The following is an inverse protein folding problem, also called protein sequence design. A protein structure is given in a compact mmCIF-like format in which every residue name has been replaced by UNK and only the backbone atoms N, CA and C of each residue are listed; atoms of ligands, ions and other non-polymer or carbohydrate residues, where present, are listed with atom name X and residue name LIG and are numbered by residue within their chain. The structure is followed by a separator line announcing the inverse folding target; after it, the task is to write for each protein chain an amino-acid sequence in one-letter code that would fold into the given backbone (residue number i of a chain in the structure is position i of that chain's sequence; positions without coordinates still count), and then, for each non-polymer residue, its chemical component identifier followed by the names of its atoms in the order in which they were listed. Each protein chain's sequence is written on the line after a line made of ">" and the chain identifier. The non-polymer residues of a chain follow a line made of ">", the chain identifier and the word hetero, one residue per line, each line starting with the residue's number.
data_IF_530158296410
#
_entry.id   IF_530158296410
#
_cell.length_a   1.000
_cell.length_b   1.000
_cell.length_c   1.000
_cell.angle_alpha   90.00
_cell.angle_beta   90.00
_cell.angle_gamma   90.00
#
_symmetry.space_group_name_H-M   'P 1'
#
loop_
_entity.id
_entity.type
_entity.pdbx_description
1 polymer ?
#
# COMPACT_ATOMS: atom_id res chain seq x y z
N UNK A 1 4.95 -1.22 -33.11
CA UNK A 1 4.73 -0.62 -31.87
C UNK A 1 5.57 -1.13 -30.81
N UNK A 2 6.83 -0.48 -30.69
CA UNK A 2 7.94 -0.55 -30.00
C UNK A 2 7.10 -0.33 -28.01
N UNK A 3 7.82 -1.39 -27.77
CA UNK A 3 7.20 -1.90 -26.23
C UNK A 3 8.12 -0.11 -25.33
N UNK A 4 7.91 0.52 -24.47
CA UNK A 4 8.45 1.21 -23.74
C UNK A 4 8.76 0.46 -22.50
N UNK A 5 10.15 -0.10 -22.14
CA UNK A 5 10.24 -1.13 -21.19
C UNK A 5 9.97 -0.51 -19.78
N UNK A 6 9.90 1.27 -19.55
CA UNK A 6 9.75 2.09 -18.62
C UNK A 6 8.53 2.45 -18.01
N UNK A 7 7.55 1.85 -18.58
CA UNK A 7 6.26 1.87 -17.95
C UNK A 7 5.55 0.86 -17.81
N UNK A 8 6.04 0.18 -17.42
CA UNK A 8 5.56 -1.49 -16.79
C UNK A 8 4.09 -0.94 -15.56
N UNK A 9 2.68 -1.02 -15.85
CA UNK A 9 1.91 -0.81 -15.00
C UNK A 9 2.07 -1.54 -13.45
N UNK A 10 2.54 -0.87 -12.51
CA UNK A 10 2.62 -2.03 -10.83
C UNK A 10 1.53 -1.66 -10.73
N UNK A 11 0.87 -0.28 -10.86
CA UNK A 11 0.14 0.55 -9.57
C UNK A 11 -1.60 -0.51 -9.84
N UNK A 12 -1.96 -1.13 -10.87
CA UNK A 12 -3.34 -2.02 -11.36
C UNK A 12 -2.89 -3.27 -10.44
N UNK A 13 -2.00 -4.12 -10.69
CA UNK A 13 -1.82 -5.57 -9.77
C UNK A 13 -1.70 -4.87 -8.36
N UNK A 14 -1.20 -4.20 -7.68
CA UNK A 14 -1.20 -3.90 -6.33
C UNK A 14 -2.68 -3.50 -5.96
N UNK A 15 -3.31 -2.75 -6.76
CA UNK A 15 -4.66 -1.84 -6.41
C UNK A 15 -5.77 -3.14 -7.11
N UNK A 16 -5.57 -3.63 -7.88
CA UNK A 16 -6.25 -5.62 -7.29
C UNK A 16 -6.27 -6.21 -6.48
N UNK A 17 -4.84 -6.23 -5.83
CA UNK A 17 -4.59 -7.39 -4.78
C UNK A 17 -5.18 -6.37 -3.42
N UNK A 18 -5.05 -5.39 -3.10
CA UNK A 18 -5.83 -4.19 -2.02
C UNK A 18 -7.34 -4.67 -2.55
N UNK A 19 -7.51 -4.74 -3.55
CA UNK A 19 -9.36 -4.90 -3.13
C UNK A 19 -9.97 -6.36 -3.02
N UNK A 20 -9.08 -7.31 -3.47
CA UNK A 20 -9.15 -8.34 -3.47
C UNK A 20 -8.98 -9.20 -1.99
N UNK A 21 -7.99 -8.99 -1.44
CA UNK A 21 -7.37 -9.45 -0.23
C UNK A 21 -6.95 -8.57 0.71
N UNK A 22 -8.08 -7.17 1.31
CA UNK A 22 -7.60 -5.98 1.83
C UNK A 22 -6.79 -6.27 3.37
N UNK A 23 -8.56 -7.58 3.90
CA UNK A 23 -7.89 -8.41 5.17
C UNK A 23 -6.53 -8.66 5.51
N UNK A 24 -6.11 -9.98 3.99
CA UNK A 24 -4.62 -10.12 4.17
C UNK A 24 -3.93 -9.56 4.17
N UNK A 25 -3.85 -8.16 3.63
CA UNK A 25 -2.87 -7.32 3.67
C UNK A 25 -2.51 -6.32 4.82
N UNK A 26 -3.67 -6.55 5.09
CA UNK A 26 -3.59 -5.89 6.65
C UNK A 26 -3.19 -6.46 7.87
N UNK A 27 -3.57 -7.70 8.16
CA UNK A 27 -3.19 -9.16 9.02
C UNK A 27 -1.59 -9.02 8.54
N UNK A 28 -1.30 -9.20 7.27
CA UNK A 28 0.70 -9.42 6.83
C UNK A 28 1.36 -8.34 7.34
N UNK A 29 0.91 -6.66 7.04
CA UNK A 29 1.30 -5.85 7.66
C UNK A 29 1.44 -4.90 8.85
N UNK A 30 -0.02 -5.20 8.92
CA UNK A 30 -0.23 -4.54 10.60
C UNK A 30 -0.55 -5.03 11.22
N UNK A 31 -0.02 -6.19 11.84
CA UNK A 31 -0.75 -7.54 12.52
C UNK A 31 -1.50 -6.87 13.97
N UNK A 32 -0.92 -6.00 14.67
CA UNK A 32 -1.51 -5.17 15.84
C UNK A 32 -2.92 -4.80 15.07
N UNK A 33 -2.86 -3.86 13.98
CA UNK A 33 -3.75 -3.17 13.72
C UNK A 33 -5.16 -4.83 13.10
N UNK A 34 -4.45 -5.26 12.76
CA UNK A 34 -5.40 -6.64 11.94
C UNK A 34 -6.30 -6.98 13.46
N UNK A 35 -5.68 -7.19 14.75
CA UNK A 35 -6.04 -7.94 15.70
C UNK A 35 -7.30 -6.74 16.41
N UNK A 36 -7.23 -5.35 16.51
CA UNK A 36 -8.26 -4.53 16.60
C UNK A 36 -9.40 -4.78 15.77
N UNK A 37 -9.46 -5.05 14.94
CA UNK A 37 -10.07 -5.14 13.45
C UNK A 37 -11.26 -6.17 13.78
N UNK A 38 -13.02 -5.91 13.83
CA UNK A 38 -14.11 -6.92 13.61
C UNK A 38 -14.28 -7.46 12.24
N UNK A 39 -13.26 -8.33 11.80
CA UNK A 39 -13.55 -9.06 10.29
C UNK A 39 -14.77 -9.63 10.08
N UNK A 40 -15.80 -10.09 11.29
CA UNK A 40 -16.75 -10.33 11.25
C UNK A 40 -18.33 -9.25 10.36
N UNK A 41 -17.97 -8.25 10.96
CA UNK A 41 -18.71 -7.32 10.14
C UNK A 41 -18.19 -6.78 9.01
N UNK A 42 -17.09 -7.42 8.67
CA UNK A 42 -16.69 -6.83 7.13
C UNK A 42 -15.96 -5.29 6.80
N UNK A 43 -15.94 -4.88 5.89
CA UNK A 43 -15.10 -3.39 5.54
C UNK A 43 -16.04 -3.03 3.81
N UNK A 44 -15.57 -1.40 4.24
CA UNK A 44 -16.42 -1.22 3.00
C UNK A 44 -15.12 0.16 2.05
N UNK A 45 -15.49 -0.51 1.53
CA UNK A 45 -14.45 0.26 0.01
C UNK A 45 -15.05 1.97 -0.32
N UNK A 46 -14.55 3.02 0.16
CA UNK A 46 -14.96 4.65 0.06
C UNK A 46 -14.22 5.17 -1.28
N UNK A 47 -14.26 4.47 -2.56
CA UNK A 47 -14.07 4.50 -4.06
C UNK A 47 -14.21 6.54 -4.22
N UNK A 48 -15.53 6.47 -3.67
CA UNK A 48 -16.03 7.75 -3.90
C UNK A 48 -15.81 8.97 -3.46
N UNK A 49 -15.60 8.26 -2.15
CA UNK A 49 -14.95 9.49 -1.12
C UNK A 49 -13.72 9.72 -1.63
N UNK A 50 -12.60 8.55 -2.06
CA UNK A 50 -11.41 9.01 -1.90
C UNK A 50 -11.62 9.74 -3.45
N UNK A 51 -12.37 9.46 -4.37
CA UNK A 51 -12.03 10.20 -5.51
C UNK A 51 -12.76 11.87 -5.58
N UNK A 52 -13.33 12.35 -4.14
CA UNK A 52 -14.00 13.56 -3.66
C UNK A 52 -12.38 14.39 -3.25
N UNK A 53 -11.96 13.70 -2.21
CA UNK A 53 -10.43 14.24 -1.75
C UNK A 53 -9.33 14.31 -2.92
N UNK A 54 -9.70 13.55 -3.78
CA UNK A 54 -8.34 13.56 -5.18
C UNK A 54 -8.95 14.53 -5.91
N UNK A 55 -9.69 14.67 -6.79
CA UNK A 55 -10.62 15.98 -7.49
C UNK A 55 -10.00 17.03 -7.16
N UNK A 56 -9.92 18.04 -5.77
CA UNK A 56 -9.26 18.99 -5.80
C UNK A 56 -7.59 18.86 -5.16
N UNK A 57 -6.99 17.59 -5.95
CA UNK A 57 -6.01 17.71 -5.64
C UNK A 57 -4.68 17.92 -6.96
N UNK A 58 -4.19 18.94 -7.18
CA UNK A 58 -3.39 18.60 -8.57
C UNK A 58 -2.31 17.61 -8.36
N UNK A 59 -2.63 16.92 -7.86
CA UNK A 59 -1.84 15.47 -7.71
C UNK A 59 -2.14 14.35 -7.98
N UNK A 60 -1.57 13.93 -9.34
CA UNK A 60 -1.88 13.11 -10.67
C UNK A 60 -2.20 12.02 -9.88
N UNK A 61 -3.46 11.09 -10.78
CA UNK A 61 -4.06 10.01 -10.44
C UNK A 61 -3.07 8.72 -10.56
N UNK A 62 -2.00 8.54 -9.83
CA UNK A 62 -1.01 7.60 -10.48
C UNK A 62 -0.99 6.70 -9.29
N UNK A 63 -1.77 6.37 -8.07
CA UNK A 63 -1.08 5.54 -6.82
C UNK A 63 -2.37 4.65 -6.82
N UNK A 64 -1.66 3.55 -6.52
CA UNK A 64 -2.99 2.36 -5.85
C UNK A 64 -3.22 2.93 -4.30
N UNK A 65 -4.07 3.95 -3.89
CA UNK A 65 -4.71 4.19 -3.24
C UNK A 65 -5.93 3.92 -2.78
N UNK A 66 -6.06 3.21 -1.56
CA UNK A 66 -7.77 2.86 -1.33
C UNK A 66 -7.79 3.65 0.23
N UNK A 67 -9.23 4.04 0.39
CA UNK A 67 -9.91 4.43 0.97
C UNK A 67 -10.75 3.64 2.02
N UNK A 68 -10.77 3.25 3.10
CA UNK A 68 -11.56 1.82 3.79
C UNK A 68 -12.20 2.34 4.95
N UNK A 69 -13.42 2.10 5.06
CA UNK A 69 -14.25 2.09 6.49
C UNK A 69 -14.14 0.50 6.84
N UNK A 70 -13.21 0.44 8.22
CA UNK A 70 -13.09 -0.77 8.99
C UNK A 70 -14.13 -0.41 10.16
N UNK A 71 -14.47 -2.06 11.00
CA UNK A 71 -15.02 -1.80 12.41
C UNK A 71 -14.53 -2.36 13.25
N UNK A 72 -14.44 -1.71 14.68
CA UNK A 72 -13.73 -1.83 15.30
C UNK A 72 -14.30 -3.16 16.54
N UNK A 73 -13.42 -3.98 17.62
CA UNK A 73 -13.91 -4.40 18.39
C UNK A 73 -14.68 -4.05 19.40
N UNK A 74 -14.20 -3.00 19.57
CA UNK A 74 -14.86 -1.52 20.60
C UNK A 74 -16.71 -1.11 20.23
N UNK A 75 -17.19 -1.66 18.49
CA UNK A 75 -18.07 -1.17 18.11
C UNK A 75 -17.76 0.15 17.19
N UNK A 76 -16.91 0.53 17.75
CA UNK A 76 -16.59 1.77 16.58
C UNK A 76 -16.21 1.52 15.11
N UNK A 77 -16.22 3.05 14.52
CA UNK A 77 -15.81 2.46 12.63
C UNK A 77 -14.74 3.36 12.46
N UNK A 78 -13.95 3.06 11.89
CA UNK A 78 -12.58 3.59 11.78
C UNK A 78 -12.49 3.95 10.33
N UNK A 79 -11.86 5.29 9.69
CA UNK A 79 -11.13 5.13 7.96
C UNK A 79 -10.14 4.82 8.10
N UNK A 80 -9.36 3.83 6.85
CA UNK A 80 -8.13 3.41 6.78
C UNK A 80 -7.82 4.42 5.30
N UNK A 81 -6.55 4.98 5.17
CA UNK A 81 -6.29 5.34 3.76
C UNK A 81 -4.99 4.52 3.67
N UNK A 82 -4.79 3.41 2.59
CA UNK A 82 -3.95 2.81 2.50
C UNK A 82 -3.58 3.61 1.11
N UNK A 83 -1.71 3.90 1.12
CA UNK A 83 -1.66 3.87 0.16
C UNK A 83 0.01 2.98 0.10
N UNK A 84 -0.30 2.96 -1.35
CA UNK A 84 0.84 2.16 -2.24
C UNK A 84 1.60 2.70 -3.03
N UNK A 85 2.89 3.40 -2.94
CA UNK A 85 3.76 3.50 -3.41
C UNK A 85 4.68 2.72 -4.20
N UNK A 86 4.44 2.64 -5.78
CA UNK A 86 4.59 1.29 -6.22
C UNK A 86 6.28 2.03 -7.21
N UNK A 87 6.57 3.44 -7.52
CA UNK A 87 7.53 3.81 -8.37
C UNK A 87 8.49 4.07 -7.29
N UNK A 88 9.78 3.92 -8.06
CA UNK A 88 11.21 3.99 -7.27
C UNK A 88 11.66 5.04 -7.50
N UNK A 89 11.14 6.66 -8.07
CA UNK A 89 11.71 7.76 -7.64
C UNK A 89 11.31 8.68 -6.10
N UNK A 90 12.60 8.71 -5.52
CA UNK A 90 11.96 9.26 -4.11
C UNK A 90 11.83 10.85 -4.99
N UNK A 91 10.26 10.55 -3.89
CA UNK A 91 9.24 12.11 -4.44
C UNK A 91 9.39 12.99 -3.17
N UNK A 92 10.41 13.46 -3.27
CA UNK A 92 9.77 14.55 -2.30
C UNK A 92 8.63 14.84 -1.78
N UNK A 93 7.69 14.77 -2.22
CA UNK A 93 6.55 15.45 -1.87
C UNK A 93 5.51 14.25 -1.80
N UNK A 94 6.05 13.13 -1.23
CA UNK A 94 5.28 11.61 -1.13
C UNK A 94 4.36 12.17 0.69
N UNK A 95 5.64 12.21 1.73
CA UNK A 95 4.77 12.80 2.93
C UNK A 95 3.69 13.78 2.86
N UNK A 96 3.93 15.19 2.48
CA UNK A 96 3.32 15.84 2.17
C UNK A 96 1.70 15.41 1.16
N UNK A 97 2.06 15.15 0.28
CA UNK A 97 0.50 13.94 -0.08
C UNK A 97 0.19 13.00 0.84
N UNK A 98 0.64 12.29 1.79
CA UNK A 98 -0.09 11.41 2.59
C UNK A 98 -0.85 12.91 3.76
N UNK A 99 -0.21 13.60 4.07
CA UNK A 99 -0.81 14.49 5.39
C UNK A 99 -1.83 15.34 4.24
N UNK A 100 -1.90 15.66 3.39
CA UNK A 100 -3.26 16.60 2.03
C UNK A 100 -4.28 15.40 1.94
N UNK A 101 -4.03 14.29 1.91
CA UNK A 101 -5.23 13.36 2.00
C UNK A 101 -5.47 13.06 3.30
N UNK A 102 -5.02 12.82 3.91
CA UNK A 102 -5.59 12.60 5.48
C UNK A 102 -6.20 13.95 5.70
N UNK A 103 -5.36 15.20 5.69
CA UNK A 103 -6.33 16.41 6.52
C UNK A 103 -7.80 16.70 5.30
N UNK A 104 -7.88 16.58 4.14
CA UNK A 104 -8.31 16.59 3.28
C UNK A 104 -9.85 15.45 3.70
N UNK A 105 -9.74 14.37 3.78
CA UNK A 105 -10.49 13.56 4.42
C UNK A 105 -11.35 13.94 5.82
N UNK A 106 -10.43 14.19 7.00
CA UNK A 106 -10.87 14.93 7.66
C UNK A 106 -11.82 15.76 7.65
N UNK A 107 -11.28 17.28 6.69
CA UNK A 107 -11.93 18.30 6.57
C UNK A 107 -13.23 17.82 5.68
N UNK A 108 -13.40 16.92 4.65
CA UNK A 108 -14.73 17.16 4.18
C UNK A 108 -15.67 16.10 4.65
N UNK A 109 -15.34 14.69 5.37
CA UNK A 109 -16.03 14.12 6.09
C UNK A 109 -16.04 14.30 7.63
N UNK A 110 -15.34 15.04 8.22
CA UNK A 110 -15.47 14.88 9.90
C UNK A 110 -15.12 13.55 10.42
N UNK A 111 -13.95 12.92 9.90
CA UNK A 111 -13.69 11.55 10.08
C UNK A 111 -12.08 11.27 9.96
N UNK A 112 -11.76 10.81 11.54
CA UNK A 112 -10.40 10.25 11.53
C UNK A 112 -10.07 9.10 10.70
N UNK A 113 -8.97 9.54 10.24
CA UNK A 113 -7.91 8.69 9.16
C UNK A 113 -6.68 7.72 9.62
N UNK A 114 -6.62 6.70 9.66
CA UNK A 114 -4.97 6.26 9.77
C UNK A 114 -4.28 6.22 8.40
N UNK A 115 -3.66 6.44 7.90
CA UNK A 115 -2.90 7.02 6.99
C UNK A 115 -1.89 5.58 7.22
N UNK A 116 -1.76 4.65 5.96
CA UNK A 116 -0.71 4.14 5.99
C UNK A 116 0.45 3.79 4.74
N UNK A 117 1.38 4.02 4.64
CA UNK A 117 2.09 3.67 3.54
C UNK A 117 3.00 2.01 3.10
N UNK A 118 2.91 1.87 1.72
CA UNK A 118 3.80 0.36 1.42
C UNK A 118 4.94 1.09 0.50
N UNK A 119 5.93 0.42 0.83
CA UNK A 119 6.88 1.19 -0.16
C UNK A 119 7.48 0.34 -1.08
N UNK A 120 7.39 0.63 -2.05
CA UNK A 120 8.23 -1.05 -2.61
C UNK A 120 8.87 -0.40 -3.95
N UNK A 121 9.54 0.87 -3.72
CA UNK A 121 10.84 1.51 -4.33
C UNK A 121 12.07 0.78 -4.49
N UNK A 122 12.94 0.60 -5.29
CA UNK A 122 14.55 0.07 -5.00
C UNK A 122 15.25 1.31 -4.04
N UNK A 123 14.89 2.03 -3.11
CA UNK A 123 15.91 3.02 -2.48
C UNK A 123 15.71 2.65 -1.45
N UNK A 124 16.89 1.67 -0.63
CA UNK A 124 16.55 1.28 1.10
C UNK A 124 16.69 2.24 2.02
N UNK A 125 17.22 3.71 1.97
CA UNK A 125 16.82 4.60 3.00
C UNK A 125 16.33 5.50 2.24
N UNK A 126 15.42 5.28 1.18
CA UNK A 126 13.91 6.20 1.82
C UNK A 126 12.74 5.69 2.51
N UNK A 127 12.36 6.17 3.57
CA UNK A 127 11.35 5.60 4.44
C UNK A 127 11.01 6.56 5.07
N UNK A 128 9.91 7.71 4.28
CA UNK A 128 9.09 8.35 4.78
C UNK A 128 8.11 8.02 5.88
N UNK A 129 8.09 8.58 7.26
CA UNK A 129 7.11 8.28 8.09
C UNK A 129 6.29 9.32 8.63
N UNK A 130 6.75 10.83 8.41
CA UNK A 130 5.87 11.96 8.55
C UNK A 130 5.86 13.29 7.55
N UNK A 131 5.50 13.82 7.96
CA UNK A 131 4.76 15.09 7.29
C UNK A 131 4.70 16.07 8.12
N UNK A 132 5.88 17.44 8.16
CA UNK A 132 5.43 18.50 9.41
C UNK A 132 6.01 19.70 9.09
N UNK A 133 5.35 20.82 9.33
CA UNK A 133 5.95 22.37 9.32
C UNK A 133 5.74 23.20 10.72
N UNK A 134 6.52 23.84 10.51
CA UNK A 134 6.42 24.70 11.85
C UNK A 134 6.47 26.47 11.56
N UNK A 135 5.51 27.14 11.75
CA UNK A 135 5.92 28.83 11.47
C UNK A 135 5.46 29.33 12.49
N UNK A 136 6.05 30.42 13.16
CA UNK A 136 5.74 31.09 14.31
C UNK A 136 5.01 30.84 15.47
N UNK A 137 5.73 28.84 15.75
CA UNK A 137 4.77 28.16 17.14
C UNK A 137 3.77 27.76 16.35
N UNK A 138 2.90 27.87 15.32
CA UNK A 138 1.98 27.15 14.97
C UNK A 138 3.08 25.70 14.27
N UNK A 139 2.54 24.37 14.92
CA UNK A 139 2.52 23.51 14.28
C UNK A 139 1.34 22.33 13.39
N UNK A 140 2.06 21.79 12.29
CA UNK A 140 1.01 21.14 11.85
C UNK A 140 1.92 19.34 11.43
N UNK A 141 1.30 18.48 11.58
CA UNK A 141 1.83 17.70 10.97
C UNK A 141 1.14 15.93 10.52
N UNK A 142 1.42 15.20 10.14
CA UNK A 142 0.98 13.72 10.14
C UNK A 142 2.11 12.66 10.34
N UNK A 143 2.04 11.85 10.87
CA UNK A 143 2.74 10.39 10.80
C UNK A 143 1.52 9.19 11.40
N UNK A 144 2.76 8.88 10.46
CA UNK A 144 2.07 7.32 9.74
C UNK A 144 3.34 6.07 9.81
N UNK A 145 2.70 5.01 9.69
CA UNK A 145 3.29 3.79 9.61
C UNK A 145 3.64 3.27 8.17
N UNK A 146 5.20 2.86 7.99
CA UNK A 146 5.46 2.79 6.94
C UNK A 146 6.26 1.68 6.77
N UNK A 147 5.66 0.62 5.52
CA UNK A 147 6.27 -0.91 5.38
C UNK A 147 7.27 -0.57 4.50
N UNK A 148 8.33 -1.45 4.63
CA UNK A 148 9.19 -1.19 3.14
C UNK A 148 9.33 -2.77 2.71
N UNK A 149 8.96 -2.84 1.19
CA UNK A 149 8.85 -3.96 0.72
C UNK A 149 10.80 -4.74 0.30
N UNK A 150 11.53 -3.73 0.54
CA UNK A 150 12.37 -4.67 0.87
C UNK A 150 13.03 -5.15 1.78
N UNK A 151 12.98 -5.00 2.80
CA UNK A 151 13.18 -5.80 3.90
C UNK A 151 12.80 -6.99 4.42
N UNK A 152 12.15 -7.28 3.03
CA UNK A 152 11.66 -8.51 3.13
C UNK A 152 12.59 -9.86 2.48
N UNK A 153 13.58 -8.81 1.75
CA UNK A 153 14.23 -9.80 1.19
C UNK A 153 15.35 -10.96 2.01
N UNK A 154 15.29 -10.44 3.22
CA UNK A 154 16.13 -11.50 3.92
C UNK A 154 14.99 -11.63 5.10
N UNK A 155 13.67 -12.14 4.90
CA UNK A 155 12.72 -12.94 5.54
C UNK A 155 12.60 -13.88 4.49
N UNK A 156 12.99 -14.50 3.44
CA UNK A 156 12.24 -15.03 1.98
C UNK A 156 12.11 -16.45 2.68
N UNK A 157 12.34 -17.19 3.68
CA UNK A 157 11.82 -18.27 3.75
C UNK A 157 10.33 -18.11 4.90
N UNK A 158 10.52 -16.86 5.74
CA UNK A 158 9.42 -17.00 5.94
C UNK A 158 8.10 -16.54 5.10
N UNK A 159 8.49 -15.75 3.97
CA UNK A 159 7.77 -15.32 2.62
C UNK A 159 7.13 -16.88 2.11
N UNK A 160 8.01 -17.92 1.82
CA UNK A 160 7.98 -19.17 1.42
C UNK A 160 7.15 -19.38 2.16
N UNK A 161 6.89 -19.94 3.34
CA UNK A 161 6.13 -20.91 4.34
C UNK A 161 4.64 -20.36 4.40
N UNK A 162 4.74 -18.96 4.39
CA UNK A 162 3.37 -18.15 4.52
C UNK A 162 2.44 -18.61 3.75
N UNK A 163 1.25 -18.92 4.26
CA UNK A 163 0.00 -19.36 3.36
C UNK A 163 -0.29 -17.88 2.77
N UNK A 164 -0.74 -16.43 3.81
CA UNK A 164 -0.69 -15.07 3.33
C UNK A 164 -0.83 -15.18 2.11
N UNK A 165 -2.01 -14.59 1.05
CA UNK A 165 -1.52 -14.39 -0.53
C UNK A 165 -0.81 -13.15 -0.78
N UNK A 166 -0.37 -12.00 0.29
CA UNK A 166 0.38 -11.01 0.54
C UNK A 166 1.92 -11.33 0.31
N UNK A 167 2.06 -12.74 0.97
CA UNK A 167 3.49 -12.89 0.84
C UNK A 167 4.04 -13.57 -0.36
N UNK A 168 3.20 -13.61 -1.51
CA UNK A 168 3.33 -14.13 -2.50
C UNK A 168 3.58 -12.59 -3.54
N UNK A 169 2.73 -11.81 -3.04
CA UNK A 169 2.52 -10.65 -3.65
C UNK A 169 3.97 -9.75 -3.66
N UNK A 170 4.60 -9.92 -2.20
CA UNK A 170 5.96 -9.38 -1.84
C UNK A 170 7.19 -9.81 -2.60
N UNK A 171 7.21 -11.48 -2.73
CA UNK A 171 8.04 -11.89 -3.43
C UNK A 171 8.14 -11.99 -4.70
N UNK A 172 6.61 -11.80 -5.75
CA UNK A 172 6.42 -11.15 -7.10
C UNK A 172 6.95 -9.80 -7.18
N UNK A 173 7.26 -9.81 -6.67
CA UNK A 173 7.48 -7.73 -6.34
C UNK A 173 9.10 -7.31 -6.63
N UNK A 174 9.52 -8.15 -5.06
CA UNK A 174 10.77 -8.27 -4.84
C UNK A 174 11.70 -9.01 -6.08
N UNK A 175 11.06 -10.50 -6.36
CA UNK A 175 11.66 -10.69 -8.28
C UNK A 175 11.87 -9.94 -9.43
N UNK A 176 10.64 -9.12 -9.43
CA UNK A 176 10.55 -8.23 -10.70
C UNK A 176 11.48 -7.19 -10.33
N UNK A 177 11.67 -6.67 -9.22
CA UNK A 177 13.01 -6.31 -9.00
C UNK A 177 14.51 -6.75 -9.62
N UNK A 178 14.85 -7.92 -9.30
CA UNK A 178 15.99 -8.56 -9.13
C UNK A 178 15.94 -9.06 -10.81
N UNK A 179 14.72 -9.50 -11.13
CA UNK A 179 15.26 -9.98 -12.80
C UNK A 179 14.64 -9.02 -13.82
N UNK A 180 14.92 -7.28 -13.47
CA UNK A 180 15.26 -6.06 -14.19
C UNK A 180 15.83 -6.48 -15.21
N UNK A 181 15.29 -6.43 -16.48
CA UNK A 181 16.30 -6.67 -17.63
C UNK A 181 16.17 -8.32 -18.25
N UNK A 182 16.17 -9.30 -17.39
CA UNK A 182 15.76 -10.56 -17.93
C UNK A 182 14.34 -11.21 -17.77
N UNK A 183 13.94 -10.94 -18.94
CA UNK A 183 12.28 -11.61 -19.27
C UNK A 183 12.49 -12.93 -18.85
N UNK A 184 13.05 -13.70 -19.29
CA UNK A 184 13.02 -15.18 -19.02
C UNK A 184 12.95 -15.89 -17.25
N UNK A 185 13.73 -14.96 -16.86
CA UNK A 185 13.89 -15.40 -15.29
C UNK A 185 12.71 -14.59 -14.51
N UNK A 186 12.07 -13.50 -14.81
CA UNK A 186 10.69 -12.98 -14.97
C UNK A 186 9.66 -13.58 -15.23
N UNK A 187 9.94 -14.45 -16.09
CA UNK A 187 8.80 -15.32 -16.69
C UNK A 187 8.60 -16.28 -15.71
N UNK A 188 9.72 -17.03 -15.52
CA UNK A 188 9.69 -18.10 -14.66
C UNK A 188 9.28 -18.20 -13.34
N UNK A 189 9.45 -17.23 -12.66
CA UNK A 189 9.54 -16.35 -11.01
C UNK A 189 7.52 -16.33 -11.11
N UNK A 190 7.17 -15.41 -12.42
CA UNK A 190 5.49 -15.49 -12.74
C UNK A 190 4.91 -16.81 -12.14
N UNK A 191 5.69 -17.58 -12.92
CA UNK A 191 5.04 -19.18 -13.24
C UNK A 191 5.43 -19.45 -11.64
N UNK A 192 5.86 -19.64 -11.02
CA UNK A 192 6.28 -20.28 -10.26
C UNK A 192 5.08 -19.72 -8.95
N UNK A 193 4.91 -18.35 -8.72
CA UNK A 193 4.39 -17.68 -7.66
C UNK A 193 2.77 -17.63 -8.22
N UNK A 194 2.73 -18.11 -9.25
CA UNK A 194 1.24 -18.18 -9.85
C UNK A 194 0.31 -19.58 -9.57
N UNK A 195 1.44 -20.79 -9.37
CA UNK A 195 0.93 -21.95 -9.36
C UNK A 195 1.02 -22.09 -7.77
N UNK A 196 1.88 -21.36 -7.12
CA UNK A 196 1.59 -20.78 -5.56
C UNK A 196 0.76 -20.69 -4.93
N UNK A 197 -0.12 -19.33 -5.71
CA UNK A 197 -1.26 -19.03 -4.79
C UNK A 197 -2.51 -19.74 -5.58
N UNK A 198 -2.44 -20.78 -6.44
CA UNK A 198 -3.58 -21.51 -7.31
C UNK A 198 -3.34 -22.61 -5.80
N UNK A 199 -2.31 -23.45 -5.87
CA UNK A 199 -2.23 -24.11 -4.75
C UNK A 199 -2.51 -24.08 -3.15
N UNK A 200 -2.56 -22.48 -2.74
CA UNK A 200 -3.40 -22.06 -1.36
C UNK A 200 -4.75 -21.79 -2.10
N UNK A 201 -5.39 -21.96 -2.82
CA UNK A 201 -6.86 -21.55 -3.24
C UNK A 201 -7.42 -20.10 -3.43
N UNK A 202 -6.07 -19.25 -3.98
CA UNK A 202 -6.55 -17.78 -4.71
C UNK A 202 -6.67 -17.66 -6.30
#
# INVERSE_FOLDING_TARGET
>A
MTFDPETADYDSPWKNALECYFRECIEFFLPEMAQDVDWERGYLFLDKELQQVSKNAAIGRRYADKLVQLYRKDGSHEWVLAHVEVQGQKRKLFPERMYTYNYRTFDLFHRKVASIAILADENPSWRPDHFSYELWGSRAGLWFPSVKLLDYREKWTDLAASTNPFASVVMAHLKAVETKGDNEQRYRWKLILIKRLYRQGY
#
